data_IF_072891267250
#
_entry.id   IF_072891267250
#
_cell.length_a   1.000
_cell.length_b   1.000
_cell.length_c   1.000
_cell.angle_alpha   90.00
_cell.angle_beta   90.00
_cell.angle_gamma   90.00
#
_symmetry.space_group_name_H-M   'P 1'
#
loop_
_entity.id
_entity.type
_entity.pdbx_description
1 polymer ?
#
# COMPACT_ATOMS: atom_id res chain seq x y z
N UNK A 1 21.70 1.44 -0.49
CA UNK A 1 21.68 0.59 -1.66
C UNK A 1 21.73 1.44 -3.00
N UNK A 2 22.33 0.93 -3.93
CA UNK A 2 21.90 2.05 -4.88
C UNK A 2 20.96 1.01 -6.20
N UNK A 3 20.47 2.04 -6.88
CA UNK A 3 19.56 1.50 -7.81
C UNK A 3 19.67 0.44 -8.67
N UNK A 4 20.82 0.24 -9.03
CA UNK A 4 21.50 -1.38 -10.04
C UNK A 4 21.32 -2.36 -9.12
N UNK A 5 21.93 -2.52 -7.52
CA UNK A 5 22.19 -3.14 -6.74
C UNK A 5 20.44 -3.60 -6.53
N UNK A 6 19.61 -2.75 -6.19
CA UNK A 6 18.24 -2.92 -5.52
C UNK A 6 17.66 -3.65 -6.79
N UNK A 7 17.72 -3.37 -8.61
CA UNK A 7 17.42 -3.46 -9.85
C UNK A 7 17.59 -5.53 -9.73
N UNK A 8 18.87 -5.52 -9.42
CA UNK A 8 19.44 -7.27 -9.44
C UNK A 8 18.83 -7.65 -8.25
N UNK A 9 18.64 -7.48 -7.14
CA UNK A 9 18.47 -7.78 -5.98
C UNK A 9 16.62 -8.95 -6.22
N UNK A 10 16.30 -7.67 -6.84
CA UNK A 10 14.39 -7.85 -6.77
C UNK A 10 14.67 -8.54 -8.24
N UNK A 11 14.85 -8.37 -9.39
CA UNK A 11 15.43 -9.25 -10.35
C UNK A 11 15.35 -10.73 -10.31
N UNK A 12 16.31 -11.29 -9.19
CA UNK A 12 16.20 -12.32 -9.40
C UNK A 12 15.21 -13.24 -7.91
N UNK A 13 14.10 -12.36 -7.19
CA UNK A 13 13.32 -12.48 -6.55
C UNK A 13 11.74 -12.76 -7.31
N UNK A 14 11.93 -12.38 -7.85
CA UNK A 14 10.48 -12.02 -9.07
C UNK A 14 10.58 -13.16 -10.68
N UNK A 15 12.14 -13.47 -10.96
CA UNK A 15 12.00 -15.07 -11.39
C UNK A 15 11.78 -15.93 -10.73
N UNK A 16 12.28 -15.91 -9.82
CA UNK A 16 11.84 -17.43 -9.01
C UNK A 16 10.35 -17.17 -8.45
N UNK A 17 9.82 -16.03 -8.14
CA UNK A 17 8.25 -16.39 -8.14
C UNK A 17 7.66 -16.44 -9.05
N UNK A 18 7.86 -15.83 -10.38
CA UNK A 18 7.37 -16.28 -11.53
C UNK A 18 7.51 -17.51 -12.34
N UNK A 19 8.63 -18.01 -12.08
CA UNK A 19 9.03 -19.63 -12.25
C UNK A 19 8.17 -20.50 -11.82
N UNK A 20 7.46 -20.28 -10.46
CA UNK A 20 6.76 -20.75 -9.53
C UNK A 20 5.18 -20.65 -9.50
N UNK A 21 5.08 -20.26 -10.84
CA UNK A 21 3.50 -19.79 -11.58
C UNK A 21 2.91 -18.63 -10.55
N UNK A 22 3.52 -17.69 -10.40
CA UNK A 22 3.46 -16.76 -9.77
C UNK A 22 2.87 -15.27 -10.63
N UNK A 23 2.03 -15.00 -11.19
CA UNK A 23 1.90 -13.98 -12.73
C UNK A 23 1.23 -12.48 -11.59
N UNK A 24 0.78 -12.50 -10.79
CA UNK A 24 0.60 -11.03 -10.00
C UNK A 24 1.62 -10.79 -8.92
N UNK A 25 1.96 -9.92 -9.10
CA UNK A 25 3.26 -9.19 -7.92
C UNK A 25 2.03 -7.88 -7.19
N UNK A 26 2.35 -7.54 -5.93
CA UNK A 26 2.30 -6.32 -5.00
C UNK A 26 3.56 -6.34 -4.31
N UNK A 27 3.99 -5.11 -4.65
CA UNK A 27 5.15 -4.25 -4.25
C UNK A 27 4.70 -3.37 -3.38
N UNK A 28 5.17 -3.76 -1.69
CA UNK A 28 4.45 -3.08 -0.86
C UNK A 28 5.63 -2.50 -0.24
N UNK A 29 5.11 -1.06 1.04
CA UNK A 29 5.81 -1.06 2.14
C UNK A 29 7.15 -0.93 1.46
N UNK A 30 7.22 0.06 0.16
CA UNK A 30 8.84 0.75 0.44
C UNK A 30 8.81 2.37 0.74
N UNK A 31 9.98 2.74 0.87
CA UNK A 31 10.11 4.25 1.72
C UNK A 31 10.71 5.19 0.73
N UNK A 32 10.65 4.71 -0.38
CA UNK A 32 11.45 5.73 -1.74
C UNK A 32 10.88 5.24 -3.05
N UNK A 33 10.39 6.66 -3.99
CA UNK A 33 10.42 6.27 -5.40
C UNK A 33 11.56 5.28 -6.18
N UNK A 34 12.84 5.94 -5.95
CA UNK A 34 13.73 5.33 -6.47
C UNK A 34 13.97 3.95 -6.21
N UNK A 35 13.56 3.50 -4.65
CA UNK A 35 14.23 1.79 -4.54
C UNK A 35 12.82 0.91 -5.31
N UNK A 36 11.57 2.05 -4.97
CA UNK A 36 10.36 1.31 -5.59
C UNK A 36 10.44 0.77 -6.90
N UNK A 37 10.99 1.73 -7.93
CA UNK A 37 11.03 1.41 -9.21
C UNK A 37 12.11 0.68 -9.49
N UNK A 38 13.11 0.68 -8.79
CA UNK A 38 14.12 -0.47 -8.88
C UNK A 38 13.21 -1.90 -8.76
N UNK A 39 12.21 -2.07 -8.38
CA UNK A 39 11.79 -3.35 -7.93
C UNK A 39 11.00 -3.65 -8.32
N UNK A 40 9.82 -2.52 -8.71
CA UNK A 40 8.92 -2.59 -9.96
C UNK A 40 9.37 -2.67 -11.46
N UNK A 41 10.65 -2.32 -11.95
CA UNK A 41 11.20 -2.49 -12.91
C UNK A 41 11.90 -3.88 -13.52
N UNK A 42 12.71 -4.26 -11.98
CA UNK A 42 12.61 -5.79 -12.12
C UNK A 42 11.44 -6.87 -12.67
N UNK A 43 10.41 -6.07 -11.70
CA UNK A 43 9.03 -7.27 -11.87
C UNK A 43 8.49 -7.34 -13.56
N UNK A 44 8.64 -5.78 -14.17
CA UNK A 44 8.36 -6.04 -15.62
C UNK A 44 8.83 -6.36 -16.43
N UNK A 45 9.77 -7.64 -16.11
CA UNK A 45 10.14 -8.17 -17.11
C UNK A 45 9.85 -9.64 -17.13
N UNK A 46 8.67 -9.74 -15.79
CA UNK A 46 7.98 -11.41 -15.60
C UNK A 46 6.88 -11.00 -15.74
N UNK A 47 5.99 -10.15 -15.40
CA UNK A 47 4.76 -9.76 -15.04
C UNK A 47 4.21 -8.29 -15.69
N UNK A 48 3.62 -7.97 -16.50
CA UNK A 48 2.19 -7.30 -16.31
C UNK A 48 1.16 -6.73 -15.54
N UNK A 49 1.07 -7.79 -14.69
CA UNK A 49 0.04 -7.76 -13.86
C UNK A 49 0.78 -7.17 -12.22
N UNK A 50 1.35 -5.66 -12.22
CA UNK A 50 2.28 -5.12 -11.36
C UNK A 50 1.08 -4.62 -10.44
N UNK A 51 0.80 -3.95 -9.30
CA UNK A 51 0.25 -3.45 -8.28
C UNK A 51 1.79 -2.84 -7.28
N UNK A 52 1.81 -1.91 -6.66
CA UNK A 52 2.08 -0.89 -5.85
C UNK A 52 1.48 -0.37 -4.77
N UNK A 53 2.24 -0.20 -3.06
CA UNK A 53 2.00 0.52 -2.67
C UNK A 53 3.24 0.88 -1.67
N UNK A 54 3.41 1.77 -1.31
CA UNK A 54 4.51 2.57 -0.28
C UNK A 54 3.69 3.08 1.00
N UNK A 55 4.81 3.17 1.85
CA UNK A 55 4.26 4.12 2.95
C UNK A 55 4.91 5.49 3.25
N UNK A 56 4.27 5.91 4.12
CA UNK A 56 4.37 7.49 4.44
C UNK A 56 4.35 7.26 5.85
N UNK A 57 5.09 8.59 6.61
CA UNK A 57 5.24 8.86 7.67
C UNK A 57 4.39 9.74 8.34
N UNK A 58 3.91 10.43 9.23
CA UNK A 58 2.57 11.10 9.65
C UNK A 58 2.66 12.56 8.68
N UNK A 59 3.54 13.29 8.48
CA UNK A 59 3.80 14.49 7.66
C UNK A 59 3.11 13.71 5.91
N UNK A 60 2.22 13.15 5.35
CA UNK A 60 1.78 12.04 4.61
C UNK A 60 3.08 12.68 3.51
N UNK A 61 4.44 12.19 4.03
CA UNK A 61 5.25 11.92 2.79
C UNK A 61 6.21 10.58 2.82
N UNK A 62 6.55 10.05 2.31
CA UNK A 62 7.62 8.66 2.53
C UNK A 62 8.79 9.25 3.49
N UNK A 63 10.00 8.40 3.64
CA UNK A 63 11.40 8.79 4.56
C UNK A 63 12.11 9.99 3.68
N UNK A 64 12.04 9.35 2.10
CA UNK A 64 12.57 10.41 1.25
C UNK A 64 12.18 11.70 1.01
N UNK A 65 11.03 12.06 1.75
CA UNK A 65 10.24 13.03 1.49
C UNK A 65 8.77 13.48 -0.11
N UNK A 66 9.06 12.44 -0.76
CA UNK A 66 7.98 12.25 -1.48
C UNK A 66 6.70 12.35 -1.32
N UNK A 67 5.56 12.82 -2.59
CA UNK A 67 4.80 13.16 -2.36
C UNK A 67 3.68 11.82 -2.28
N UNK A 68 2.47 11.56 -2.10
CA UNK A 68 1.44 10.41 -2.64
C UNK A 68 1.04 10.93 -4.36
N UNK A 69 0.82 12.06 -4.60
CA UNK A 69 0.98 12.67 -5.79
C UNK A 69 1.94 11.87 -7.05
N UNK A 70 3.61 12.32 -6.65
CA UNK A 70 4.30 12.01 -7.19
C UNK A 70 4.23 10.44 -7.05
N UNK A 71 3.99 9.69 -6.27
CA UNK A 71 3.89 7.77 -6.74
C UNK A 71 3.55 7.23 -7.19
N UNK A 72 1.55 8.02 -7.34
CA UNK A 72 0.98 7.75 -8.27
C UNK A 72 1.26 8.47 -9.80
N UNK A 73 1.51 9.47 -9.85
CA UNK A 73 2.26 9.85 -11.56
C UNK A 73 3.27 9.10 -11.83
N UNK A 74 4.44 8.76 -11.04
CA UNK A 74 5.30 7.72 -11.89
C UNK A 74 4.72 6.36 -11.94
N UNK A 75 3.96 5.55 -10.76
CA UNK A 75 3.56 4.42 -11.31
C UNK A 75 2.69 3.88 -12.21
N UNK A 76 2.11 5.25 -12.47
CA UNK A 76 1.22 5.42 -13.63
C UNK A 76 1.58 5.70 -15.07
N UNK A 77 2.90 6.56 -14.82
CA UNK A 77 3.49 6.08 -16.19
C UNK A 77 4.48 5.01 -16.34
N UNK A 78 4.60 4.07 -14.91
CA UNK A 78 5.05 2.48 -15.61
C UNK A 78 4.16 1.83 -15.93
N UNK A 79 3.23 2.18 -16.20
CA UNK A 79 1.60 1.17 -16.47
C UNK A 79 1.46 0.13 -15.41
N UNK A 80 1.56 0.50 -13.93
CA UNK A 80 1.19 0.20 -12.63
C UNK A 80 -0.28 -0.55 -13.24
N UNK A 81 -0.83 -1.94 -12.40
CA UNK A 81 -2.65 -2.05 -12.52
C UNK A 81 -3.02 -1.28 -11.47
N UNK A 82 -2.17 -1.14 -10.40
CA UNK A 82 -2.45 -0.28 -8.95
C UNK A 82 -1.86 0.41 -8.03
N UNK A 83 -2.19 1.04 -7.74
CA UNK A 83 -0.73 2.29 -6.78
C UNK A 83 -1.97 2.56 -5.59
N UNK A 84 -1.15 2.61 -4.52
CA UNK A 84 -1.33 3.33 -3.32
C UNK A 84 -0.68 3.11 -2.19
N UNK A 85 -1.06 2.95 -0.77
CA UNK A 85 -0.37 3.50 0.51
C UNK A 85 -0.74 2.25 1.60
N UNK A 86 0.29 1.98 2.04
CA UNK A 86 0.22 0.60 3.35
C UNK A 86 0.61 0.90 4.42
N UNK A 87 0.81 0.37 5.44
CA UNK A 87 2.00 0.60 6.41
C UNK A 87 1.75 1.54 7.29
N UNK A 88 0.50 2.72 7.21
CA UNK A 88 0.53 4.10 7.54
C UNK A 88 -0.74 3.98 8.87
N UNK A 89 -0.93 5.01 9.38
CA UNK A 89 -2.09 5.42 9.67
C UNK A 89 -3.63 5.53 9.33
N UNK A 90 -4.28 5.56 9.51
CA UNK A 90 -5.45 5.70 8.44
C UNK A 90 -5.90 6.94 8.16
N UNK A 91 -5.47 7.91 9.28
CA UNK A 91 -6.08 8.97 8.86
C UNK A 91 -5.24 9.73 7.50
N UNK A 92 -3.76 9.58 7.44
CA UNK A 92 -2.51 9.87 6.61
C UNK A 92 -2.83 8.92 5.27
N UNK A 93 -3.28 7.70 5.76
CA UNK A 93 -3.68 6.76 4.50
C UNK A 93 -5.39 7.58 3.70
N UNK A 94 -6.10 8.11 4.38
CA UNK A 94 -7.54 8.61 3.68
C UNK A 94 -6.74 9.68 2.99
N UNK A 95 -5.81 10.74 3.48
CA UNK A 95 -5.19 12.50 2.92
C UNK A 95 -4.41 11.16 1.31
N UNK A 96 -3.64 10.67 1.64
CA UNK A 96 -2.67 10.41 0.32
C UNK A 96 -3.53 9.71 -0.56
N UNK A 97 -4.30 8.97 -0.29
CA UNK A 97 -5.27 8.21 -1.77
C UNK A 97 -6.27 9.48 -2.12
N UNK A 98 -7.07 10.18 -0.95
CA UNK A 98 -7.86 11.73 -1.39
C UNK A 98 -7.07 12.42 -2.28
N UNK A 99 -5.29 12.36 -1.67
CA UNK A 99 -4.72 13.56 -3.03
C UNK A 99 -4.69 12.83 -4.34
N UNK A 100 -3.70 11.52 -3.95
CA UNK A 100 -3.95 10.14 -5.66
C UNK A 100 -5.05 10.14 -6.36
N UNK A 101 -6.62 10.44 -6.05
CA UNK A 101 -7.52 9.98 -6.72
C UNK A 101 -7.98 11.28 -7.46
N UNK A 102 -7.27 12.68 -7.08
CA UNK A 102 -7.27 13.72 -7.96
C UNK A 102 -6.72 13.82 -9.69
N UNK A 103 -5.29 13.15 -9.30
CA UNK A 103 -4.45 12.69 -10.42
C UNK A 103 -4.17 11.69 -11.36
N UNK A 104 -4.28 11.04 -10.86
CA UNK A 104 -4.68 9.28 -11.20
C UNK A 104 -6.05 8.71 -11.75
N UNK A 105 -6.32 7.90 -12.52
CA UNK A 105 -7.55 7.14 -13.12
C UNK A 105 -6.97 5.48 -12.70
N UNK A 106 -5.63 5.10 -12.15
CA UNK A 106 -5.02 3.69 -11.66
C UNK A 106 -6.08 3.53 -10.43
N UNK A 107 -6.47 1.76 -10.15
CA UNK A 107 -7.25 1.67 -9.11
C UNK A 107 -6.81 1.88 -7.81
N UNK A 108 -6.58 2.57 -6.74
CA UNK A 108 -6.27 3.00 -5.95
C UNK A 108 -6.25 1.85 -4.76
N UNK A 109 -5.19 1.65 -3.80
CA UNK A 109 -4.67 0.87 -3.02
C UNK A 109 -4.97 1.44 -1.64
N UNK A 110 -5.54 1.08 -0.48
CA UNK A 110 -5.34 1.80 1.01
C UNK A 110 -5.84 0.31 1.72
N UNK A 111 -4.04 0.19 2.72
CA UNK A 111 -3.67 -0.72 3.82
C UNK A 111 -2.99 -0.49 4.65
N UNK A 112 -4.04 0.43 5.37
CA UNK A 112 -3.45 1.04 6.83
C UNK A 112 -3.00 0.09 8.38
N UNK A 113 -2.08 0.55 8.90
CA UNK A 113 -2.25 -0.34 10.47
C UNK A 113 -3.14 0.27 11.29
N UNK A 114 -3.68 -1.09 12.26
CA UNK A 114 -5.12 -0.72 13.23
C UNK A 114 -4.28 0.60 13.94
N UNK A 115 -4.37 1.62 13.97
CA UNK A 115 -3.92 3.08 14.30
C UNK A 115 -2.49 2.79 14.55
N UNK A 116 -2.02 3.92 15.57
CA UNK A 116 -0.18 4.38 15.73
C UNK A 116 -0.14 3.23 16.74
N UNK A 117 1.16 2.87 16.42
CA UNK A 117 2.47 1.99 17.61
C UNK A 117 2.39 2.38 18.91
N UNK A 118 2.28 1.90 19.85
CA UNK A 118 2.65 1.82 21.38
C UNK A 118 3.31 0.77 21.73
N UNK A 119 4.44 1.06 22.83
CA UNK A 119 5.00 0.07 23.26
C UNK A 119 4.28 0.53 24.68
N UNK A 120 4.29 -0.91 25.47
CA UNK A 120 4.42 -0.81 27.08
C UNK A 120 4.70 -2.26 27.14
N UNK A 121 6.15 -2.13 28.04
CA UNK A 121 7.31 -3.10 28.19
C UNK A 121 7.87 -3.17 27.24
N UNK A 122 7.75 -4.59 26.88
CA UNK A 122 8.15 -5.82 25.59
C UNK A 122 7.34 -6.02 24.90
N UNK A 123 6.06 -5.39 24.42
CA UNK A 123 5.04 -5.71 23.95
C UNK A 123 4.65 -4.40 22.97
N UNK A 124 4.31 -4.36 21.72
CA UNK A 124 4.03 -3.72 20.64
C UNK A 124 2.38 -3.66 20.74
N UNK A 125 1.66 -3.07 20.74
CA UNK A 125 0.02 -2.58 20.44
C UNK A 125 -0.31 -1.64 19.25
N UNK A 126 -1.28 -1.77 18.98
CA UNK A 126 -1.88 -1.03 18.08
C UNK A 126 -3.00 -0.48 18.82
N UNK A 127 -2.92 0.63 18.28
CA UNK A 127 -4.13 1.55 18.97
C UNK A 127 -5.67 1.60 18.44
N UNK A 128 -6.26 0.53 17.65
CA UNK A 128 -7.10 0.38 17.00
C UNK A 128 -7.55 -1.07 17.22
N UNK A 129 -8.74 -1.55 17.95
CA UNK A 129 -9.07 -2.86 17.78
C UNK A 129 -9.92 -2.79 16.37
N UNK A 130 -10.01 -4.12 15.83
CA UNK A 130 -10.61 -4.33 14.76
C UNK A 130 -11.67 -3.82 14.02
N UNK A 131 -12.70 -3.71 15.44
CA UNK A 131 -13.86 -3.18 15.40
C UNK A 131 -14.09 -2.06 15.07
N UNK A 132 -12.64 -1.18 15.51
CA UNK A 132 -12.67 0.62 15.58
C UNK A 132 -12.12 0.81 13.76
N UNK A 133 -10.86 0.02 13.65
CA UNK A 133 -10.71 0.06 12.46
C UNK A 133 -11.37 -0.20 11.02
N UNK A 134 -12.30 -1.55 11.22
CA UNK A 134 -13.92 -1.32 10.28
C UNK A 134 -14.58 -0.13 9.93
N UNK A 135 -14.65 0.81 11.35
CA UNK A 135 -15.68 1.81 10.72
C UNK A 135 -14.44 2.84 9.90
N UNK A 136 -13.73 2.97 9.58
CA UNK A 136 -12.76 4.00 8.73
C UNK A 136 -13.55 3.14 7.13
N UNK A 137 -13.59 2.06 7.00
CA UNK A 137 -14.52 1.80 5.42
C UNK A 137 -14.86 2.39 4.68
N UNK A 138 -15.59 3.13 5.36
CA UNK A 138 -16.94 4.28 4.52
C UNK A 138 -15.99 5.39 3.66
N UNK A 139 -15.07 5.71 4.99
CA UNK A 139 -13.88 7.47 4.63
C UNK A 139 -12.73 6.46 3.54
N UNK A 140 -12.49 5.31 3.39
CA UNK A 140 -11.67 4.56 2.27
C UNK A 140 -12.01 4.74 1.11
N UNK A 141 -13.68 4.35 0.86
CA UNK A 141 -14.53 4.43 -0.15
C UNK A 141 -14.46 5.90 -0.84
N UNK A 142 -14.69 6.58 0.24
CA UNK A 142 -15.32 8.58 -0.02
C UNK A 142 -13.43 9.09 -0.28
N UNK A 143 -12.82 8.35 0.20
CA UNK A 143 -11.22 9.19 0.02
C UNK A 143 -10.69 8.22 -1.98
N UNK A 144 -11.67 7.70 -2.59
CA UNK A 144 -11.41 6.84 -3.94
C UNK A 144 -10.95 5.94 -3.45
N UNK A 145 -10.68 4.93 -2.64
CA UNK A 145 -9.85 3.46 -2.46
C UNK A 145 -10.59 2.10 -3.23
N UNK A 146 -9.99 1.49 -4.39
CA UNK A 146 -10.77 0.62 -5.14
C UNK A 146 -10.82 -0.87 -3.69
N UNK A 147 -9.27 -1.07 -3.67
CA UNK A 147 -8.66 -2.00 -2.80
C UNK A 147 -8.43 -1.64 -1.51
N UNK A 148 -9.52 -2.16 -0.63
CA UNK A 148 -9.05 -1.81 0.43
C UNK A 148 -8.28 -3.28 1.11
N UNK A 149 -7.89 -3.33 2.03
CA UNK A 149 -7.20 -4.05 3.06
C UNK A 149 -6.68 -3.59 4.47
N UNK A 150 -5.97 -4.27 5.37
CA UNK A 150 -5.61 -3.84 6.60
C UNK A 150 -3.87 -4.84 6.09
N UNK A 151 -2.92 -3.53 6.91
CA UNK A 151 -1.39 -3.90 7.52
C UNK A 151 -1.04 -4.31 9.08
N UNK A 152 -0.75 -3.73 9.42
CA UNK A 152 0.49 -3.77 11.03
C UNK A 152 -0.76 -4.05 11.96
N UNK A 153 -1.18 -5.03 12.76
CA UNK A 153 -2.45 -4.56 13.63
C UNK A 153 -3.49 -5.48 13.49
N UNK A 154 -3.88 -5.53 11.96
CA UNK A 154 -5.09 -5.92 11.74
C UNK A 154 -5.21 -7.53 11.39
N UNK A 155 -6.53 -7.66 11.69
CA UNK A 155 -6.78 -9.26 11.63
C UNK A 155 -7.62 -10.07 10.74
N UNK A 156 -7.67 -11.14 10.54
CA UNK A 156 -8.96 -11.71 9.77
C UNK A 156 -10.16 -11.48 10.16
N UNK A 157 -10.27 -11.17 11.53
CA UNK A 157 -11.62 -10.23 11.95
C UNK A 157 -11.93 -8.94 11.69
N UNK A 158 -11.18 -8.19 11.09
CA UNK A 158 -11.07 -6.71 10.90
C UNK A 158 -11.44 -6.75 9.41
N UNK A 159 -10.88 -7.87 8.50
CA UNK A 159 -11.38 -8.64 6.90
C UNK A 159 -12.64 -8.84 7.03
N UNK A 160 -13.48 -9.75 7.32
CA UNK A 160 -14.81 -10.17 8.32
C UNK A 160 -15.77 -9.14 8.36
N UNK A 161 -15.64 -7.72 8.84
CA UNK A 161 -15.82 -6.58 9.51
C UNK A 161 -16.18 -5.77 7.98
N UNK A 162 -15.23 -5.63 7.83
CA UNK A 162 -15.62 -4.71 6.34
C UNK A 162 -15.98 -5.31 5.05
N UNK A 163 -15.63 -6.13 5.20
CA UNK A 163 -16.86 -7.25 4.51
C UNK A 163 -18.22 -8.00 4.33
N UNK A 164 -18.65 -7.73 5.55
CA UNK A 164 -19.98 -7.31 6.05
C UNK A 164 -20.49 -6.04 5.70
N UNK A 165 -19.92 -4.70 5.60
CA UNK A 165 -19.87 -3.56 5.64
C UNK A 165 -20.52 -3.14 4.37
N UNK A 166 -19.65 -3.73 2.78
CA UNK A 166 -19.69 -3.73 1.77
C UNK A 166 -21.18 -4.20 1.34
N UNK A 167 -21.48 -5.40 2.07
CA UNK A 167 -22.75 -5.75 2.16
C UNK A 167 -24.33 -5.09 2.43
N UNK A 168 -23.92 -3.64 2.97
CA UNK A 168 -24.86 -3.05 3.82
C UNK A 168 -24.43 -1.54 3.79
N UNK A 169 -24.17 -0.55 2.64
CA UNK A 169 -24.04 0.53 2.51
C UNK A 169 -25.36 1.18 3.16
N UNK A 170 -25.12 1.79 4.60
CA UNK A 170 -25.55 2.88 5.23
C UNK A 170 -25.48 3.92 4.92
#
# INVERSE_FOLDING_TARGET
MGFNESYKIYYNIFKILYSSGIKTFLIETFTSIIEAKASFLAAKNFSKEIFISLSLQENCRTIMGEIPESIAVVFEALEAKGVGINCTIPEVAIEAITKMAKITNLPLIIKPNAGKIKIAGNKIYHTLSDFEMAKYFKKFIQAGANIIGGCCGTSPAYIKNIARNKKNPS
#
